data_IF_724565231628
#
_entry.id   IF_724565231628
#
_cell.length_a   1.000
_cell.length_b   1.000
_cell.length_c   1.000
_cell.angle_alpha   90.00
_cell.angle_beta   90.00
_cell.angle_gamma   90.00
#
_symmetry.space_group_name_H-M   'P 1'
#
loop_
_entity.id
_entity.type
_entity.pdbx_description
1 polymer ?
#
# COMPACT_ATOMS: atom_id res chain seq x y z
N UNK A 1 -6.80 -5.20 2.83
CA UNK A 1 -6.45 -4.67 4.04
C UNK A 1 -5.77 -3.34 3.52
N UNK A 2 -6.01 -2.12 4.03
CA UNK A 2 -4.87 -0.80 3.77
C UNK A 2 -5.40 -0.12 4.73
N UNK A 3 -4.22 0.74 5.50
CA UNK A 3 -4.24 2.16 6.14
C UNK A 3 -4.17 3.40 5.10
N UNK A 4 -5.14 4.27 6.24
CA UNK A 4 -5.52 5.97 5.42
C UNK A 4 -4.28 6.64 5.71
N UNK A 5 -3.55 7.51 4.85
CA UNK A 5 -2.37 7.77 5.20
C UNK A 5 -2.74 9.37 5.91
N UNK A 6 -3.80 9.94 6.16
CA UNK A 6 -4.05 11.15 6.41
C UNK A 6 -4.46 10.68 8.14
N UNK A 7 -4.79 9.62 8.36
CA UNK A 7 -5.08 8.95 9.95
C UNK A 7 -4.38 8.26 10.76
N UNK A 8 -3.65 7.37 10.05
CA UNK A 8 -2.68 6.36 10.39
C UNK A 8 -1.73 6.91 11.86
N UNK A 9 -1.50 8.06 12.00
CA UNK A 9 -0.97 8.51 13.71
C UNK A 9 -1.71 8.57 14.49
N UNK A 10 -3.29 8.86 13.99
CA UNK A 10 -4.38 9.22 14.87
C UNK A 10 -5.05 7.49 15.43
N UNK A 11 -5.12 6.25 14.84
CA UNK A 11 -6.11 5.73 14.53
C UNK A 11 -4.84 4.49 15.60
N UNK A 12 -5.10 4.27 17.11
CA UNK A 12 -4.61 3.29 17.65
C UNK A 12 -4.31 1.70 17.61
N UNK A 13 -4.69 1.48 16.39
CA UNK A 13 -4.47 -0.15 15.70
C UNK A 13 -3.33 0.46 14.95
N UNK A 14 -3.00 1.31 14.07
CA UNK A 14 -1.97 1.55 13.32
C UNK A 14 -0.88 2.21 13.74
N UNK A 15 -1.03 3.77 14.87
CA UNK A 15 -0.01 3.57 15.68
C UNK A 15 1.22 3.86 15.48
N UNK A 16 1.39 2.58 16.65
CA UNK A 16 2.16 2.24 16.97
C UNK A 16 3.60 1.78 15.89
N UNK A 17 2.78 0.66 14.89
CA UNK A 17 3.81 0.28 13.78
C UNK A 17 3.70 1.21 12.87
N UNK A 18 2.91 2.76 12.47
CA UNK A 18 3.70 3.35 11.66
C UNK A 18 4.85 4.63 12.17
N UNK A 19 5.06 4.14 13.77
CA UNK A 19 6.05 4.94 13.88
C UNK A 19 7.53 4.03 13.92
N UNK A 20 7.47 2.52 14.35
CA UNK A 20 8.51 1.45 14.69
C UNK A 20 8.89 0.27 13.99
N UNK A 21 7.70 0.60 12.81
CA UNK A 21 7.43 -0.77 11.67
C UNK A 21 7.56 -0.32 10.60
N UNK A 22 7.70 0.38 10.06
CA UNK A 22 7.37 0.98 8.72
C UNK A 22 8.66 0.36 7.82
N UNK A 23 8.01 -0.40 6.56
CA UNK A 23 8.66 -1.38 5.48
C UNK A 23 8.53 -0.38 4.20
N UNK A 24 9.00 -1.34 3.04
CA UNK A 24 8.66 -0.64 1.84
C UNK A 24 8.39 -2.33 1.11
N UNK A 25 7.30 -2.53 0.51
CA UNK A 25 7.10 -3.65 -0.31
C UNK A 25 7.52 -3.72 -1.19
N UNK A 26 8.09 -4.04 -2.31
CA UNK A 26 8.61 -4.07 -3.88
C UNK A 26 7.08 -4.85 -4.26
N UNK A 27 7.24 -4.77 -5.20
CA UNK A 27 5.88 -5.08 -6.28
C UNK A 27 5.93 -5.07 -7.91
N UNK A 28 5.79 -5.44 -8.54
CA UNK A 28 5.67 -5.20 -10.11
C UNK A 28 4.36 -4.44 -10.68
N UNK A 29 3.37 -4.53 -9.62
CA UNK A 29 2.20 -3.90 -9.79
C UNK A 29 1.22 -3.87 -8.46
N UNK A 30 -0.21 -3.37 -8.59
CA UNK A 30 -1.43 -4.09 -8.17
C UNK A 30 -2.30 -3.98 -8.77
N UNK A 31 -3.50 -4.47 -8.38
CA UNK A 31 -4.57 -4.94 -9.12
C UNK A 31 -5.84 -3.86 -8.24
N UNK A 32 -6.88 -3.02 -9.24
CA UNK A 32 -7.86 -2.22 -8.38
C UNK A 32 -9.19 -2.57 -9.88
N UNK A 33 -10.85 -2.75 -9.30
CA UNK A 33 -11.48 -2.98 -9.62
C UNK A 33 -12.73 -1.67 -9.65
N UNK A 34 -12.88 -0.92 -10.60
CA UNK A 34 -14.45 -0.02 -10.73
C UNK A 34 -15.35 -0.43 -10.53
N UNK A 35 -16.50 0.06 -10.62
CA UNK A 35 -17.87 -0.09 -10.18
C UNK A 35 -18.14 -1.18 -11.06
N UNK A 36 -17.98 -1.49 -11.95
CA UNK A 36 -18.81 -2.27 -12.55
C UNK A 36 -17.75 -3.66 -13.11
N UNK A 37 -16.62 -3.93 -11.70
CA UNK A 37 -15.72 -5.18 -11.52
C UNK A 37 -15.25 -5.45 -12.33
N UNK A 38 -14.85 -3.98 -13.33
CA UNK A 38 -13.58 -4.48 -14.23
C UNK A 38 -12.28 -4.26 -13.51
N UNK A 39 -10.99 -5.40 -14.29
CA UNK A 39 -10.18 -4.83 -13.74
C UNK A 39 -9.21 -4.53 -14.17
N UNK A 40 -8.36 -3.80 -13.36
CA UNK A 40 -7.18 -3.09 -14.06
C UNK A 40 -6.14 -2.83 -13.63
N UNK A 41 -4.92 -3.20 -14.39
CA UNK A 41 -3.31 -3.21 -14.20
C UNK A 41 -2.69 -2.15 -13.72
N UNK A 42 -2.06 -1.93 -12.50
CA UNK A 42 -1.60 -1.12 -12.29
C UNK A 42 -0.10 -1.10 -12.40
N UNK A 43 0.75 -0.77 -12.99
CA UNK A 43 2.31 -0.71 -13.05
C UNK A 43 3.45 0.79 -13.18
N UNK A 44 4.38 0.25 -12.77
CA UNK A 44 5.44 1.93 -13.38
C UNK A 44 4.92 2.25 -14.97
N UNK A 45 5.79 2.88 -15.45
CA UNK A 45 5.25 3.66 -16.66
C UNK A 45 6.58 2.66 -17.67
N UNK A 46 7.31 2.21 -16.85
CA UNK A 46 8.22 1.35 -17.54
C UNK A 46 7.95 -0.45 -16.65
N UNK A 47 7.39 -1.29 -17.15
CA UNK A 47 6.92 -2.14 -16.94
C UNK A 47 7.89 -3.13 -16.41
N UNK A 48 9.38 -3.02 -16.58
CA UNK A 48 10.54 -3.75 -16.05
C UNK A 48 10.73 -3.21 -14.39
N UNK A 49 10.72 -1.80 -14.01
CA UNK A 49 10.55 -1.10 -13.08
C UNK A 49 10.11 -1.54 -11.84
N UNK A 50 10.52 -1.98 -10.73
CA UNK A 50 9.58 -2.14 -9.68
C UNK A 50 8.98 -0.92 -8.75
N UNK A 51 7.73 -0.85 -7.99
CA UNK A 51 6.95 -0.12 -7.71
C UNK A 51 6.93 -0.70 -6.10
N UNK A 52 7.28 0.21 -5.36
CA UNK A 52 7.36 0.15 -3.67
C UNK A 52 6.27 0.93 -3.41
N UNK A 53 5.55 0.48 -2.46
CA UNK A 53 4.28 0.56 -1.67
C UNK A 53 5.02 0.93 0.08
N UNK A 54 4.60 1.85 0.58
CA UNK A 54 4.58 1.90 1.87
C UNK A 54 3.80 1.38 2.98
N UNK A 55 4.49 0.36 3.36
CA UNK A 55 3.62 -0.35 4.18
C UNK A 55 4.24 -0.29 5.74
N UNK A 56 3.20 -1.05 6.82
CA UNK A 56 3.29 -1.07 8.43
C UNK A 56 3.13 -2.42 8.90
N UNK A 57 4.30 -2.97 9.36
CA UNK A 57 4.10 -4.48 10.04
C UNK A 57 3.72 -4.85 11.45
N UNK A 58 2.91 -5.64 11.19
CA UNK A 58 2.56 -5.77 12.49
C UNK A 58 2.77 -7.30 12.82
N UNK A 59 3.77 -7.87 14.57
CA UNK A 59 4.26 -8.43 14.64
C UNK A 59 3.47 -9.59 15.57
#
# INVERSE_FOLDING_TARGET
INARAESIEERFTFKEDFIYRRALLPVTGFYEWNKAKEKFHFVNKNEDEILYLGVIVNN
#
